data_IF_154061694884
#
_entry.id   IF_154061694884
#
_cell.length_a   1.000
_cell.length_b   1.000
_cell.length_c   1.000
_cell.angle_alpha   90.00
_cell.angle_beta   90.00
_cell.angle_gamma   90.00
#
_symmetry.space_group_name_H-M   'P 1'
#
loop_
_entity.id
_entity.type
_entity.pdbx_description
1 polymer ?
#
# COMPACT_ATOMS: atom_id res chain seq x y z
N UNK A 1 -18.07 -20.35 -9.70
CA UNK A 1 -18.99 -19.22 -9.03
C UNK A 1 -19.08 -17.91 -10.17
N UNK A 2 -19.89 -17.73 -10.92
CA UNK A 2 -20.50 -16.55 -12.02
C UNK A 2 -20.10 -15.08 -11.46
N UNK A 3 -19.15 -15.15 -11.49
CA UNK A 3 -18.01 -13.27 -10.94
C UNK A 3 -19.98 -12.31 -11.65
N UNK A 4 -20.23 -11.56 -10.47
CA UNK A 4 -21.22 -10.59 -10.55
C UNK A 4 -21.03 -9.09 -11.43
N UNK A 5 -19.86 -9.58 -11.42
CA UNK A 5 -19.03 -8.53 -12.12
C UNK A 5 -18.80 -7.94 -13.08
N UNK A 6 -18.08 -6.88 -13.57
CA UNK A 6 -18.16 -6.51 -14.84
C UNK A 6 -16.60 -6.57 -15.37
N UNK A 7 -16.39 -7.24 -16.46
CA UNK A 7 -14.71 -7.31 -16.69
C UNK A 7 -14.15 -5.89 -16.61
N UNK A 8 -13.01 -4.83 -16.06
CA UNK A 8 -12.00 -4.24 -16.68
C UNK A 8 -12.00 -3.70 -18.07
N UNK A 9 -12.24 -2.48 -18.37
CA UNK A 9 -12.57 -2.12 -19.87
C UNK A 9 -11.25 -1.79 -19.90
N UNK A 10 -10.70 -1.54 -21.28
CA UNK A 10 -8.89 -1.50 -21.78
C UNK A 10 -9.19 -0.06 -22.39
N UNK A 11 -8.68 0.84 -21.79
CA UNK A 11 -8.94 2.30 -21.83
C UNK A 11 -7.39 2.65 -22.51
N UNK A 12 -7.35 3.28 -23.42
CA UNK A 12 -6.43 3.33 -24.82
C UNK A 12 -5.62 5.04 -24.79
N UNK A 13 -6.08 5.35 -23.74
CA UNK A 13 -5.62 7.36 -23.78
C UNK A 13 -5.72 7.40 -22.47
N UNK A 14 -5.25 8.27 -21.69
CA UNK A 14 -5.22 9.27 -20.17
C UNK A 14 -7.07 10.01 -20.17
N UNK A 15 -7.36 10.34 -21.67
CA UNK A 15 -8.73 11.33 -21.85
C UNK A 15 -10.34 10.26 -21.48
N UNK A 16 -9.73 8.87 -22.16
CA UNK A 16 -10.57 7.73 -21.85
C UNK A 16 -10.78 7.10 -20.33
N UNK A 17 -9.65 7.22 -19.82
CA UNK A 17 -9.48 7.37 -18.56
C UNK A 17 -10.31 8.20 -17.60
N UNK A 18 -10.24 9.34 -17.63
CA UNK A 18 -10.62 10.54 -17.20
C UNK A 18 -12.02 9.94 -17.12
N UNK A 19 -12.58 10.01 -18.57
CA UNK A 19 -14.07 9.90 -19.23
C UNK A 19 -14.50 8.43 -18.36
N UNK A 20 -13.67 7.65 -18.03
CA UNK A 20 -14.68 6.52 -17.47
C UNK A 20 -14.80 6.40 -16.10
N UNK A 21 -13.53 7.43 -15.39
CA UNK A 21 -13.59 7.58 -13.96
C UNK A 21 -14.97 8.21 -13.71
N UNK A 22 -14.98 9.31 -14.49
CA UNK A 22 -16.26 10.37 -14.50
C UNK A 22 -17.52 9.68 -13.72
N UNK A 23 -17.58 8.74 -15.05
CA UNK A 23 -18.97 8.38 -15.51
C UNK A 23 -19.36 7.04 -15.06
N UNK A 24 -18.23 6.45 -14.30
CA UNK A 24 -18.36 4.64 -14.30
C UNK A 24 -18.50 3.96 -12.65
N UNK A 25 -19.87 3.98 -12.36
CA UNK A 25 -19.35 3.16 -11.04
C UNK A 25 -18.17 1.91 -10.52
N UNK A 26 -17.36 2.07 -10.44
CA UNK A 26 -16.16 0.97 -10.60
C UNK A 26 -16.41 0.30 -9.35
N UNK A 27 -17.51 0.12 -8.59
CA UNK A 27 -17.79 -0.67 -7.65
C UNK A 27 -18.32 -2.27 -8.57
N UNK A 28 -18.40 -1.72 -9.24
CA UNK A 28 -19.57 -2.80 -10.46
C UNK A 28 -18.22 -3.96 -11.23
N UNK A 29 -17.42 -3.17 -11.25
CA UNK A 29 -15.86 -3.75 -11.82
C UNK A 29 -15.14 -4.72 -11.62
N UNK A 30 -14.35 -5.95 -11.71
CA UNK A 30 -13.91 -6.99 -11.35
C UNK A 30 -12.62 -5.94 -10.72
N UNK A 31 -12.31 -6.20 -9.45
CA UNK A 31 -10.88 -4.91 -9.02
C UNK A 31 -10.31 -6.37 -8.21
N UNK A 32 -10.60 -7.65 -8.73
CA UNK A 32 -9.45 -8.95 -7.95
C UNK A 32 -8.50 -8.79 -8.47
N UNK A 33 -7.94 -8.14 -9.08
CA UNK A 33 -6.60 -8.07 -10.04
C UNK A 33 -5.81 -6.60 -9.36
N UNK A 34 -6.59 -6.23 -8.37
CA UNK A 34 -5.87 -4.89 -7.74
C UNK A 34 -4.88 -5.61 -6.39
N UNK A 35 -3.83 -4.70 -6.26
CA UNK A 35 -3.16 -5.31 -5.06
C UNK A 35 -3.67 -4.43 -3.76
N UNK A 36 -3.72 -4.74 -2.77
CA UNK A 36 -3.84 -3.81 -1.59
C UNK A 36 -2.49 -2.79 -1.82
N UNK A 37 -2.76 -1.64 -1.51
CA UNK A 37 -1.64 -0.67 -1.23
C UNK A 37 -1.66 0.20 0.31
N UNK A 38 -1.00 0.21 0.99
CA UNK A 38 -0.80 1.05 2.02
C UNK A 38 0.25 2.76 1.67
N UNK A 39 -0.67 3.63 1.59
CA UNK A 39 -0.20 4.67 1.96
C UNK A 39 0.04 5.68 3.55
N UNK A 40 0.99 5.85 3.43
CA UNK A 40 1.65 6.96 4.03
C UNK A 40 0.66 8.31 4.14
N UNK A 41 -0.31 8.11 5.08
CA UNK A 41 -1.53 9.27 5.38
C UNK A 41 -1.11 10.58 6.32
N UNK A 42 -0.59 10.09 7.15
CA UNK A 42 -0.12 10.61 8.71
C UNK A 42 1.28 11.80 7.80
N UNK A 43 1.09 12.87 8.61
CA UNK A 43 2.46 13.66 8.93
C UNK A 43 3.42 13.29 9.63
N UNK A 44 4.32 13.12 9.44
CA UNK A 44 5.30 12.91 9.78
C UNK A 44 5.99 14.11 11.31
N UNK A 45 5.18 14.09 12.14
CA UNK A 45 5.22 15.61 13.20
C UNK A 45 5.93 14.94 14.97
N UNK A 46 6.17 13.33 14.66
CA UNK A 46 7.05 13.21 16.10
C UNK A 46 8.38 12.04 15.66
N UNK A 47 8.94 12.05 16.65
CA UNK A 47 10.30 11.42 16.35
C UNK A 47 10.68 10.37 17.56
N UNK A 48 10.42 9.52 17.02
CA UNK A 48 11.03 7.69 18.17
C UNK A 48 12.73 7.81 18.29
N UNK A 49 13.45 8.33 19.37
CA UNK A 49 14.67 8.01 19.75
C UNK A 49 15.03 6.75 20.68
N UNK A 50 15.39 5.62 20.28
CA UNK A 50 15.59 4.08 20.71
C UNK A 50 17.11 3.66 20.43
N UNK A 51 17.62 3.11 21.81
CA UNK A 51 18.94 2.06 21.45
C UNK A 51 18.58 0.94 21.19
N UNK A 52 19.25 -0.01 20.48
CA UNK A 52 18.78 -1.30 19.72
C UNK A 52 19.92 -1.95 19.38
N UNK A 53 19.96 -3.45 19.93
CA UNK A 53 20.66 -4.26 19.56
C UNK A 53 21.70 -4.07 17.96
N UNK A 54 22.59 -4.07 18.14
CA UNK A 54 23.70 -4.19 16.48
C UNK A 54 22.83 -5.51 15.17
N UNK A 55 22.50 -6.29 15.80
CA UNK A 55 21.82 -7.49 14.80
C UNK A 55 20.53 -7.46 14.92
N UNK A 56 19.98 -6.88 15.91
CA UNK A 56 18.36 -6.45 15.42
C UNK A 56 18.12 -5.68 14.15
N UNK A 57 18.90 -4.49 14.84
CA UNK A 57 18.69 -3.38 13.56
C UNK A 57 19.31 -3.79 12.37
N UNK A 58 19.89 -4.97 11.88
CA UNK A 58 20.81 -5.35 10.46
C UNK A 58 19.47 -6.15 10.29
N UNK A 59 19.11 -6.58 10.60
CA UNK A 59 17.72 -7.90 10.79
C UNK A 59 16.69 -7.14 10.32
N UNK A 60 16.15 -5.79 10.83
CA UNK A 60 15.10 -5.11 10.21
C UNK A 60 15.64 -4.58 8.63
N UNK A 61 16.71 -4.06 9.39
CA UNK A 61 17.10 -3.20 7.32
C UNK A 61 17.09 -4.49 6.29
N UNK A 62 17.65 -5.84 6.61
CA UNK A 62 17.44 -6.55 5.99
C UNK A 62 16.27 -7.00 5.20
N UNK A 63 15.08 -7.22 6.16
CA UNK A 63 13.35 -7.39 5.77
C UNK A 63 13.26 -6.22 4.76
N UNK A 64 13.28 -4.91 5.56
CA UNK A 64 13.18 -3.77 4.33
C UNK A 64 13.59 -3.37 2.63
N UNK A 65 14.66 -4.00 3.28
CA UNK A 65 15.37 -4.29 1.49
C UNK A 65 14.51 -5.33 0.88
N UNK A 66 14.27 -6.21 1.33
CA UNK A 66 13.49 -7.51 0.43
C UNK A 66 11.78 -7.31 0.44
N UNK A 67 11.61 -6.25 1.28
CA UNK A 67 10.32 -5.58 0.51
C UNK A 67 10.63 -4.82 -0.02
N UNK A 68 11.68 -3.42 -0.69
CA UNK A 68 11.96 -2.66 -1.45
C UNK A 68 11.27 -1.35 -0.55
N UNK A 69 11.25 -1.28 0.61
CA UNK A 69 11.48 0.18 1.21
C UNK A 69 12.11 0.07 1.99
N UNK A 70 12.28 2.07 2.52
CA UNK A 70 13.21 2.29 3.64
C UNK A 70 13.37 1.36 5.03
N UNK A 71 14.00 0.88 5.75
CA UNK A 71 14.24 0.35 6.81
C UNK A 71 13.14 1.29 8.35
N UNK A 72 13.21 2.64 8.42
CA UNK A 72 12.72 3.49 8.81
C UNK A 72 10.75 3.38 8.61
N UNK A 73 10.62 3.09 7.79
CA UNK A 73 8.98 2.61 6.93
C UNK A 73 8.67 1.49 7.63
N UNK A 74 9.92 0.57 7.56
CA UNK A 74 9.54 -0.61 7.45
C UNK A 74 9.02 -0.77 9.45
N UNK A 75 10.01 0.17 10.00
CA UNK A 75 9.79 0.20 11.49
C UNK A 75 9.07 0.80 11.88
N UNK A 76 8.29 1.60 11.60
CA UNK A 76 7.23 2.16 11.30
C UNK A 76 5.81 1.23 11.11
N UNK A 77 6.02 0.77 9.99
CA UNK A 77 4.80 0.02 9.57
C UNK A 77 4.54 -1.45 11.03
N UNK A 78 5.92 -1.92 11.54
CA UNK A 78 5.94 -2.77 12.59
C UNK A 78 5.03 -1.96 13.64
N UNK A 79 4.84 -0.96 14.03
CA UNK A 79 4.40 -0.43 15.54
C UNK A 79 3.35 -0.17 14.73
N UNK A 80 2.34 0.41 14.22
CA UNK A 80 1.23 0.63 13.35
C UNK A 80 0.77 -0.49 13.30
N UNK A 81 1.36 -1.89 12.92
CA UNK A 81 0.47 -3.15 12.99
C UNK A 81 0.34 -3.75 14.59
N UNK A 82 1.54 -3.59 15.06
CA UNK A 82 0.86 -3.65 16.96
C UNK A 82 0.02 -3.13 17.37
N UNK A 83 0.23 -1.96 17.32
CA UNK A 83 -0.93 -1.05 17.94
C UNK A 83 -2.37 -0.51 17.20
N UNK A 84 -2.33 -1.26 15.66
CA UNK A 84 -3.54 -1.33 15.17
C UNK A 84 -4.34 -2.30 16.22
N UNK A 85 -5.65 -1.60 15.94
CA UNK A 85 -6.84 -2.59 16.90
C UNK A 85 -7.53 -3.51 16.19
#
# INVERSE_FOLDING_TARGET
>A
MKTKFKPMPSLASDAAEERFIETADISNYDLSHFKPMHFEFEAKSAALNMRLPQNLLDALKSKAKAKGIPYSRYVRLLLEKDVAL
#
